data_IF_968554532469
#
_entry.id   IF_968554532469
#
_cell.length_a   1.000
_cell.length_b   1.000
_cell.length_c   1.000
_cell.angle_alpha   90.00
_cell.angle_beta   90.00
_cell.angle_gamma   90.00
#
_symmetry.space_group_name_H-M   'P 1'
#
loop_
_entity.id
_entity.type
_entity.pdbx_description
1 polymer ?
#
# COMPACT_ATOMS: atom_id res chain seq x y z
N UNK A 1 4.25 -49.31 -63.92
CA UNK A 1 3.46 -49.48 -63.22
C UNK A 1 4.31 -49.01 -61.45
N UNK A 2 4.16 -47.24 -61.38
CA UNK A 2 4.22 -46.55 -60.76
C UNK A 2 3.40 -46.53 -59.27
N UNK A 3 3.80 -46.78 -58.47
CA UNK A 3 3.17 -46.83 -57.34
C UNK A 3 3.56 -45.23 -56.40
N UNK A 4 2.11 -44.38 -55.99
CA UNK A 4 2.39 -43.11 -55.60
C UNK A 4 2.20 -43.32 -54.53
N UNK A 5 2.93 -43.40 -53.32
CA UNK A 5 2.79 -43.28 -51.90
C UNK A 5 2.56 -42.20 -51.51
N UNK A 6 1.03 -41.88 -50.79
CA UNK A 6 0.86 -40.51 -50.44
C UNK A 6 1.26 -40.80 -48.44
N UNK A 7 2.57 -39.43 -48.40
CA UNK A 7 2.57 -39.48 -47.44
C UNK A 7 1.61 -38.29 -46.61
N UNK A 8 0.59 -38.76 -45.88
CA UNK A 8 -0.20 -37.81 -45.12
C UNK A 8 0.70 -37.35 -44.07
N UNK A 9 1.24 -36.17 -43.34
CA UNK A 9 1.69 -35.41 -42.40
C UNK A 9 1.08 -34.95 -41.65
N UNK A 10 0.23 -35.76 -40.24
CA UNK A 10 -0.16 -35.48 -39.31
C UNK A 10 0.28 -34.25 -39.02
N UNK A 11 -0.18 -33.21 -38.73
CA UNK A 11 0.02 -31.90 -38.34
C UNK A 11 -0.51 -31.91 -36.51
N UNK A 12 0.14 -31.99 -35.67
CA UNK A 12 -0.12 -32.11 -34.39
C UNK A 12 0.23 -30.81 -33.82
N UNK A 13 -1.17 -30.28 -33.53
CA UNK A 13 -1.65 -28.81 -32.85
C UNK A 13 -1.49 -29.13 -31.38
N UNK A 14 0.20 -28.50 -31.06
CA UNK A 14 0.02 -28.46 -29.87
C UNK A 14 -0.56 -27.10 -29.00
N UNK A 15 -1.71 -27.52 -28.46
CA UNK A 15 -2.20 -26.42 -27.70
C UNK A 15 -1.51 -25.89 -26.12
N UNK A 16 -0.69 -25.42 -26.88
CA UNK A 16 -0.06 -24.79 -25.26
C UNK A 16 -0.97 -23.81 -24.24
N UNK A 17 -1.78 -24.77 -23.55
CA UNK A 17 -2.61 -24.54 -22.52
C UNK A 17 -1.64 -22.82 -21.49
N UNK A 18 -1.09 -22.16 -22.17
CA UNK A 18 -0.30 -21.15 -21.10
C UNK A 18 -1.08 -20.68 -19.83
N UNK A 19 -0.86 -21.53 -18.51
CA UNK A 19 -1.43 -21.18 -17.19
C UNK A 19 -1.62 -19.49 -16.97
N UNK A 20 -2.08 -19.24 -18.17
CA UNK A 20 -2.46 -17.71 -17.38
C UNK A 20 -2.59 -17.51 -15.86
N UNK A 21 -1.85 -17.26 -14.68
CA UNK A 21 -1.89 -16.42 -13.66
C UNK A 21 -2.48 -15.25 -13.18
N UNK A 22 -4.53 -15.50 -13.18
CA UNK A 22 -5.26 -14.76 -12.65
C UNK A 22 -4.73 -13.75 -11.90
N UNK A 23 -3.99 -12.91 -12.21
CA UNK A 23 -3.48 -11.35 -11.75
C UNK A 23 -5.24 -10.69 -12.12
N UNK A 24 -6.05 -10.92 -12.36
CA UNK A 24 -7.42 -9.97 -12.53
C UNK A 24 -8.11 -9.96 -11.38
N UNK A 25 -8.38 -11.10 -10.70
CA UNK A 25 -9.37 -10.94 -9.81
C UNK A 25 -8.51 -10.39 -7.87
N UNK A 26 -7.20 -9.69 -7.93
CA UNK A 26 -6.72 -9.54 -6.90
C UNK A 26 -7.34 -7.57 -7.17
N UNK A 27 -7.35 -7.21 -8.44
CA UNK A 27 -7.44 -5.89 -8.97
C UNK A 27 -9.08 -5.57 -8.40
N UNK A 28 -9.80 -6.40 -8.38
CA UNK A 28 -11.30 -6.00 -7.97
C UNK A 28 -11.86 -5.96 -6.59
N UNK A 29 -11.14 -6.54 -4.99
CA UNK A 29 -11.17 -6.85 -4.22
C UNK A 29 -11.33 -5.40 -3.59
N UNK A 30 -12.40 -4.97 -2.80
CA UNK A 30 -12.37 -3.64 -1.60
C UNK A 30 -12.32 -3.78 -0.34
N UNK A 31 -11.25 -3.60 0.25
CA UNK A 31 -10.92 -3.77 1.64
C UNK A 31 -11.15 -2.87 2.40
N UNK A 32 -11.35 -3.06 3.87
CA UNK A 32 -11.82 -2.16 4.92
C UNK A 32 -10.41 -2.51 6.06
N UNK A 33 -9.84 -1.86 6.22
CA UNK A 33 -8.79 -2.12 7.62
C UNK A 33 -8.89 -1.36 8.75
N UNK A 34 -9.35 -1.98 9.82
CA UNK A 34 -9.66 -1.17 11.54
C UNK A 34 -8.54 -1.77 12.51
N UNK A 35 -8.36 -1.11 13.10
CA UNK A 35 -7.57 -0.59 14.24
C UNK A 35 -7.22 -0.05 15.31
N UNK A 36 -5.76 0.03 15.88
CA UNK A 36 -5.17 1.36 16.58
C UNK A 36 -4.25 1.41 15.90
N UNK A 37 -3.65 2.56 16.28
CA UNK A 37 -2.10 3.78 15.55
C UNK A 37 -1.72 3.94 16.95
N UNK A 38 -0.54 3.83 17.67
CA UNK A 38 -0.07 3.74 18.42
C UNK A 38 1.14 4.60 18.27
N UNK A 39 1.00 6.00 18.67
CA UNK A 39 2.69 6.53 18.45
C UNK A 39 3.73 6.39 19.83
N UNK A 40 4.90 6.27 19.25
CA UNK A 40 5.68 5.98 20.72
C UNK A 40 6.79 6.86 20.45
N UNK A 41 6.69 8.02 19.11
CA UNK A 41 7.44 9.51 19.34
C UNK A 41 7.79 9.84 20.94
N UNK A 42 8.92 10.70 20.92
CA UNK A 42 9.06 11.86 22.21
C UNK A 42 8.18 12.65 22.64
N UNK A 43 7.36 12.65 21.45
CA UNK A 43 5.99 14.05 20.64
C UNK A 43 4.91 13.15 20.93
N UNK A 44 3.84 13.48 22.00
CA UNK A 44 2.75 12.98 22.65
C UNK A 44 3.12 11.16 22.49
N UNK A 45 3.80 11.16 23.03
CA UNK A 45 4.12 9.43 23.85
C UNK A 45 2.97 9.07 24.06
N UNK A 46 2.28 7.63 23.79
CA UNK A 46 0.83 7.17 24.34
C UNK A 46 0.01 7.38 23.57
N UNK A 47 -0.38 8.61 22.68
CA UNK A 47 -1.21 8.78 21.83
C UNK A 47 -1.68 7.71 20.91
N UNK A 48 -3.30 7.12 21.04
CA UNK A 48 -3.73 6.29 20.42
C UNK A 48 -5.18 6.64 19.76
N UNK A 49 -5.58 6.19 18.52
CA UNK A 49 -6.55 6.71 17.84
C UNK A 49 -6.67 5.31 17.32
N UNK A 50 -8.11 5.05 17.38
CA UNK A 50 -8.74 3.99 16.01
C UNK A 50 -8.19 4.85 14.72
N UNK A 51 -8.13 3.64 13.77
CA UNK A 51 -8.17 4.07 12.69
C UNK A 51 -9.00 3.41 11.54
N UNK A 52 -9.21 3.61 10.34
CA UNK A 52 -10.10 3.00 9.47
C UNK A 52 -9.06 3.45 8.23
N UNK A 53 -9.20 2.33 7.37
CA UNK A 53 -8.23 2.74 5.65
C UNK A 53 -9.37 1.80 5.40
N UNK A 54 -9.63 2.65 3.97
CA UNK A 54 -10.79 1.75 2.91
C UNK A 54 -9.45 1.64 1.76
N UNK A 55 -9.28 0.73 1.21
CA UNK A 55 -8.61 0.58 -0.11
C UNK A 55 -9.96 0.17 -1.17
N UNK A 56 -10.44 0.65 -2.14
CA UNK A 56 -11.48 0.33 -3.25
C UNK A 56 -10.53 0.53 -4.44
N UNK A 57 -9.57 0.43 -4.76
CA UNK A 57 -8.57 0.06 -5.82
C UNK A 57 -7.53 -0.04 -5.58
N UNK A 58 -6.71 -0.92 -5.92
CA UNK A 58 -5.34 -1.38 -6.13
C UNK A 58 -4.45 -0.70 -7.10
N UNK A 59 -3.16 -0.82 -7.10
CA UNK A 59 -1.91 0.19 -8.41
C UNK A 59 -1.78 -0.81 -8.68
N UNK A 60 -1.23 -0.39 -10.01
CA UNK A 60 -0.82 -1.77 -11.25
C UNK A 60 0.79 -1.61 -11.08
N UNK A 61 0.81 -2.96 -10.89
CA UNK A 61 2.39 -3.21 -11.24
C UNK A 61 3.21 -1.86 -12.03
N UNK A 62 2.40 -1.56 -13.15
CA UNK A 62 3.12 -0.52 -13.77
C UNK A 62 3.09 1.21 -13.17
N UNK A 63 2.11 1.05 -12.35
CA UNK A 63 2.16 2.26 -11.30
C UNK A 63 3.60 2.26 -10.58
N UNK A 64 3.38 0.96 -9.60
CA UNK A 64 4.63 0.84 -8.82
C UNK A 64 5.86 0.81 -9.32
N UNK A 65 6.00 0.58 -10.88
CA UNK A 65 7.81 0.59 -11.47
C UNK A 65 8.13 1.79 -11.76
N UNK A 66 6.87 2.87 -11.86
CA UNK A 66 7.10 4.22 -12.19
C UNK A 66 7.17 4.73 -10.82
N UNK A 67 6.94 4.59 -9.64
CA UNK A 67 6.99 5.23 -8.46
C UNK A 67 8.14 4.85 -8.13
N UNK A 68 8.62 3.93 -8.20
CA UNK A 68 10.29 3.43 -8.15
C UNK A 68 11.20 4.10 -8.76
N UNK A 69 11.00 4.07 -10.06
CA UNK A 69 11.79 4.85 -11.44
C UNK A 69 12.03 6.55 -10.80
N UNK A 70 11.16 7.03 -10.63
CA UNK A 70 10.82 8.48 -10.21
C UNK A 70 11.85 8.35 -8.83
N UNK A 71 11.53 7.37 -7.72
CA UNK A 71 11.95 7.47 -6.49
C UNK A 71 13.68 7.16 -6.23
N UNK A 72 14.19 6.27 -7.14
CA UNK A 72 15.41 6.07 -7.43
C UNK A 72 16.09 7.39 -8.38
N UNK A 73 15.65 8.22 -9.56
CA UNK A 73 15.53 9.35 -9.98
C UNK A 73 15.76 11.14 -8.95
N UNK A 74 14.63 11.01 -8.68
CA UNK A 74 14.32 12.20 -8.14
C UNK A 74 14.28 12.36 -6.12
N UNK A 75 14.50 11.07 -5.80
CA UNK A 75 13.92 10.86 -4.67
C UNK A 75 12.61 11.49 -3.74
N UNK A 76 12.78 11.65 -3.19
CA UNK A 76 11.43 11.83 -2.12
C UNK A 76 10.38 13.12 -2.81
N UNK A 77 11.15 14.18 -3.50
CA UNK A 77 10.56 15.34 -3.58
C UNK A 77 9.62 14.82 -5.77
N UNK A 78 10.38 14.22 -6.25
CA UNK A 78 9.89 13.15 -7.27
C UNK A 78 8.93 12.50 -7.19
N UNK A 79 8.81 11.55 -5.62
CA UNK A 79 8.09 10.50 -5.59
C UNK A 79 6.51 11.40 -5.01
N UNK A 80 6.83 12.40 -4.08
CA UNK A 80 5.52 13.26 -4.11
C UNK A 80 4.87 13.82 -5.05
N UNK A 81 5.60 14.44 -6.08
CA UNK A 81 4.96 15.02 -7.36
C UNK A 81 4.61 13.97 -7.92
N UNK A 82 5.10 12.74 -8.16
CA UNK A 82 4.58 11.30 -8.79
C UNK A 82 3.11 10.82 -8.53
N UNK A 83 3.17 10.96 -6.56
CA UNK A 83 1.80 10.43 -6.17
C UNK A 83 0.55 11.06 -6.13
N UNK A 84 0.69 12.65 -6.63
CA UNK A 84 0.01 13.93 -6.71
C UNK A 84 -0.83 13.78 -8.03
N UNK A 85 -0.25 12.65 -8.98
CA UNK A 85 -0.76 12.76 -10.05
C UNK A 85 -1.44 11.50 -10.08
N UNK A 86 -1.32 10.45 -9.07
CA UNK A 86 -2.02 9.03 -9.56
C UNK A 86 -3.69 9.19 -9.04
N UNK A 87 -4.32 8.74 -9.18
CA UNK A 87 -5.70 8.85 -8.85
C UNK A 87 -5.78 8.58 -7.34
N UNK A 88 -7.51 8.72 -6.63
CA UNK A 88 -7.65 8.44 -5.20
C UNK A 88 -8.07 6.76 -5.41
N UNK A 89 -7.68 6.08 -4.52
CA UNK A 89 -7.83 4.40 -4.52
C UNK A 89 -8.26 4.22 -3.42
N UNK A 90 -8.59 5.06 -2.39
CA UNK A 90 -9.15 4.30 -1.07
C UNK A 90 -8.40 5.97 0.14
N UNK A 91 -9.26 5.72 0.95
CA UNK A 91 -8.93 6.58 2.57
C UNK A 91 -8.30 5.98 3.47
N UNK A 92 -7.47 7.07 4.45
CA UNK A 92 -7.49 7.01 5.26
C UNK A 92 -8.07 7.48 6.19
N UNK A 93 -9.34 7.61 7.45
CA UNK A 93 -9.54 8.01 8.20
C UNK A 93 -9.26 7.94 10.06
N UNK A 94 -9.29 8.38 11.12
CA UNK A 94 -9.42 8.43 12.41
C UNK A 94 -11.12 8.29 12.83
N UNK A 95 -11.78 7.51 12.65
CA UNK A 95 -13.20 6.98 13.29
C UNK A 95 -13.71 7.76 14.44
N UNK A 96 -14.49 8.86 14.85
CA UNK A 96 -14.77 9.40 16.32
C UNK A 96 -13.89 10.42 16.32
N UNK A 97 -12.95 11.09 15.71
CA UNK A 97 -12.50 12.12 15.76
C UNK A 97 -13.52 13.45 15.47
N UNK A 98 -13.81 14.28 16.56
CA UNK A 98 -15.28 15.13 16.59
C UNK A 98 -13.78 16.42 17.22
N UNK A 99 -12.84 16.45 15.82
CA UNK A 99 -12.14 18.15 16.07
C UNK A 99 -13.11 19.04 16.13
N UNK A 100 -12.33 20.16 16.76
CA UNK A 100 -13.14 21.68 17.11
C UNK A 100 -13.84 22.34 15.88
N UNK A 101 -13.38 22.14 14.78
CA UNK A 101 -13.64 22.65 12.98
C UNK A 101 -14.51 21.34 12.58
N UNK A 102 -15.78 21.55 12.47
CA UNK A 102 -16.77 21.54 11.29
C UNK A 102 -16.31 21.24 9.93
N UNK A 103 -15.31 21.71 9.63
CA UNK A 103 -14.70 21.65 8.21
C UNK A 103 -13.31 20.68 8.22
N UNK A 104 -13.61 20.09 9.29
CA UNK A 104 -11.91 19.78 9.51
C UNK A 104 -11.40 18.49 8.46
N UNK A 105 -10.70 18.85 7.59
CA UNK A 105 -10.34 17.40 6.99
C UNK A 105 -10.37 16.03 6.76
N UNK A 106 -9.58 16.14 8.73
CA UNK A 106 -9.82 14.61 9.42
C UNK A 106 -11.08 13.98 8.84
N UNK A 107 -12.54 14.51 9.18
CA UNK A 107 -13.83 14.03 9.01
C UNK A 107 -13.79 12.90 7.60
N UNK A 108 -13.21 13.89 6.65
CA UNK A 108 -13.19 13.31 4.80
C UNK A 108 -11.65 11.99 5.08
N UNK A 109 -10.94 12.19 5.66
CA UNK A 109 -9.44 11.26 6.04
C UNK A 109 -8.69 12.19 4.95
N UNK A 110 -7.70 11.19 4.95
CA UNK A 110 -6.40 11.19 3.67
C UNK A 110 -6.47 10.86 3.01
N UNK A 111 -6.37 10.98 1.45
CA UNK A 111 -6.19 9.98 0.28
C UNK A 111 -5.17 9.08 0.24
N UNK A 112 -5.30 7.98 -0.21
CA UNK A 112 -4.69 6.97 -0.31
C UNK A 112 -4.79 6.94 -2.06
N UNK A 113 -3.36 7.23 -2.59
CA UNK A 113 -2.78 7.09 -3.72
C UNK A 113 -1.69 5.85 -4.23
N UNK A 114 -1.09 5.59 -3.51
CA UNK A 114 -0.97 4.17 -3.86
C UNK A 114 -1.14 2.72 -2.82
N UNK A 115 -1.76 2.06 -3.36
CA UNK A 115 -2.01 0.22 -2.46
C UNK A 115 -1.82 -0.96 -3.17
N UNK A 116 -0.38 -1.69 -2.86
CA UNK A 116 -0.42 -2.88 -3.24
C UNK A 116 -0.50 -3.98 -2.23
N UNK A 117 -1.06 -4.87 -2.72
CA UNK A 117 -0.83 -6.35 -1.94
C UNK A 117 -0.39 -7.00 -2.45
N UNK A 118 0.37 -7.77 -1.60
CA UNK A 118 1.70 -8.82 -1.78
C UNK A 118 1.07 -10.24 -0.92
N UNK A 119 0.58 -10.83 -1.63
CA UNK A 119 -0.15 -12.61 -1.18
C UNK A 119 1.30 -13.15 -0.86
N UNK A 120 1.30 -13.88 0.23
CA UNK A 120 1.99 -14.69 0.76
C UNK A 120 1.73 -16.12 0.20
N UNK A 121 2.07 -17.37 0.35
CA UNK A 121 2.21 -18.56 0.34
C UNK A 121 1.06 -19.30 0.98
N UNK A 122 0.73 -18.87 2.42
CA UNK A 122 0.12 -19.75 3.37
C UNK A 122 -0.88 -18.50 3.85
N UNK A 123 -1.50 -17.59 2.75
CA UNK A 123 -2.65 -17.28 2.81
C UNK A 123 -2.47 -15.59 3.58
N UNK A 124 -0.89 -15.46 3.91
CA UNK A 124 -0.32 -13.79 4.52
C UNK A 124 -0.73 -13.02 2.99
N UNK A 125 -0.73 -11.71 3.85
CA UNK A 125 -0.84 -10.31 2.93
C UNK A 125 0.30 -9.38 3.10
N UNK A 126 1.00 -9.14 2.53
CA UNK A 126 1.21 -7.21 2.89
C UNK A 126 1.04 -6.87 2.31
N UNK A 127 0.25 -5.51 3.00
CA UNK A 127 0.09 -4.34 1.69
C UNK A 127 1.03 -3.20 2.49
N UNK A 128 0.96 -2.52 1.49
CA UNK A 128 2.12 -1.27 1.22
C UNK A 128 1.03 -0.21 0.85
N UNK A 129 0.84 1.12 1.37
CA UNK A 129 0.46 2.11 1.01
C UNK A 129 0.99 3.45 1.09
N UNK A 130 0.48 4.59 0.25
CA UNK A 130 1.43 5.67 0.41
C UNK A 130 0.19 6.89 0.49
N UNK A 131 0.27 8.20 1.07
CA UNK A 131 -1.08 8.98 1.25
C UNK A 131 -0.07 10.05 0.27
N UNK A 132 -0.54 11.17 -0.54
CA UNK A 132 0.19 12.45 -0.87
C UNK A 132 0.44 13.18 0.31
N UNK A 133 0.36 13.32 1.66
CA UNK A 133 0.08 13.95 2.61
C UNK A 133 0.88 13.32 3.89
N UNK A 134 1.18 14.21 4.73
CA UNK A 134 1.72 13.37 6.24
C UNK A 134 0.57 13.42 6.90
N UNK A 135 0.22 12.14 7.55
CA UNK A 135 -0.54 12.02 8.66
C UNK A 135 0.14 11.66 9.73
N UNK A 136 -0.30 12.91 10.66
CA UNK A 136 0.48 13.45 11.69
C UNK A 136 -0.70 13.29 12.96
N UNK A 137 -0.15 12.74 14.02
CA UNK A 137 -0.53 12.21 15.65
C UNK A 137 -0.49 13.70 15.43
N UNK A 138 -0.83 14.52 16.87
CA UNK A 138 -1.24 15.67 17.24
C UNK A 138 -0.19 17.02 17.01
N UNK A 139 1.37 15.95 16.89
CA UNK A 139 2.43 16.46 16.57
C UNK A 139 2.42 17.25 15.42
N UNK A 140 2.11 17.09 14.08
CA UNK A 140 2.33 18.05 12.75
C UNK A 140 0.94 19.22 13.16
N UNK A 141 0.39 19.56 14.60
CA UNK A 141 0.42 20.79 14.47
C UNK A 141 1.08 22.03 15.43
N UNK A 142 1.89 21.56 16.16
CA UNK A 142 2.39 22.61 16.71
C UNK A 142 4.00 22.54 16.47
N UNK A 143 4.67 22.43 16.12
CA UNK A 143 6.45 22.57 15.23
C UNK A 143 6.49 22.72 13.87
N UNK A 144 7.29 24.05 13.79
CA UNK A 144 7.89 24.11 12.59
C UNK A 144 8.76 23.00 12.14
N UNK A 145 8.22 21.79 11.70
CA UNK A 145 9.19 20.54 11.36
C UNK A 145 9.82 21.21 10.01
N UNK A 146 11.15 20.80 9.77
CA UNK A 146 11.52 20.71 7.95
C UNK A 146 10.27 19.37 7.64
N UNK A 147 9.57 19.61 6.65
CA UNK A 147 8.95 18.59 6.21
C UNK A 147 9.88 17.74 5.09
N UNK A 148 10.87 17.29 5.40
CA UNK A 148 11.46 16.33 4.62
C UNK A 148 11.03 15.04 4.03
N UNK A 149 9.95 14.97 4.42
CA UNK A 149 8.99 13.56 3.81
C UNK A 149 7.71 14.26 3.47
N UNK A 150 6.52 14.60 3.11
CA UNK A 150 5.51 15.46 2.43
C UNK A 150 4.57 14.16 2.17
N UNK A 151 4.82 12.97 2.52
CA UNK A 151 3.64 11.88 2.48
C UNK A 151 4.14 11.07 3.38
N UNK A 152 3.37 10.06 3.63
CA UNK A 152 3.24 9.04 4.57
C UNK A 152 2.97 7.72 4.07
N UNK A 153 4.15 6.59 4.09
CA UNK A 153 3.81 5.31 3.98
C UNK A 153 3.50 4.53 5.35
N UNK A 154 2.97 3.30 4.80
CA UNK A 154 2.24 2.45 5.72
C UNK A 154 2.24 0.83 5.25
N UNK A 155 2.86 0.27 6.30
CA UNK A 155 3.44 -1.55 5.59
C UNK A 155 2.97 -2.10 6.64
N UNK A 156 1.68 -3.04 6.47
CA UNK A 156 1.21 -3.67 7.04
C UNK A 156 0.77 -5.34 6.87
N UNK A 157 1.06 -6.26 7.98
CA UNK A 157 1.38 -7.33 7.58
C UNK A 157 0.21 -8.43 8.53
N UNK A 158 -0.71 -9.39 7.71
CA UNK A 158 -1.90 -9.70 7.94
C UNK A 158 -1.60 -10.85 8.34
N UNK A 159 -2.02 -12.10 8.87
CA UNK A 159 -1.86 -13.54 8.94
C UNK A 159 -3.49 -13.99 7.42
N UNK A 160 -3.22 -15.35 7.78
CA UNK A 160 -4.53 -15.79 6.58
C UNK A 160 -5.78 -15.77 7.47
N UNK A 161 -6.06 -15.16 8.63
CA UNK A 161 -7.31 -14.50 9.22
C UNK A 161 -7.67 -13.11 8.76
N UNK A 162 -7.16 -12.46 8.44
CA UNK A 162 -6.81 -11.29 8.49
C UNK A 162 -6.77 -10.31 9.37
N UNK A 163 -6.07 -10.66 10.63
CA UNK A 163 -5.53 -9.89 11.78
C UNK A 163 -4.03 -9.80 11.29
N UNK A 164 -3.74 -8.57 11.93
CA UNK A 164 -2.92 -8.11 11.78
C UNK A 164 -1.91 -7.17 12.43
N UNK A 165 -0.63 -6.82 12.28
CA UNK A 165 0.31 -5.68 12.39
C UNK A 165 0.82 -4.89 11.66
N UNK A 166 1.06 -3.45 11.91
CA UNK A 166 1.99 -2.61 10.32
C UNK A 166 2.87 -1.85 11.40
N UNK A 167 3.64 -0.61 10.41
CA UNK A 167 3.93 0.30 11.06
C UNK A 167 4.04 1.47 9.74
N UNK A 168 3.60 2.99 10.44
CA UNK A 168 3.42 4.72 9.61
C UNK A 168 5.13 5.30 9.99
N UNK A 169 5.05 4.99 8.72
CA UNK A 169 6.44 6.25 8.48
C UNK A 169 5.97 7.30 7.80
N UNK A 170 6.13 8.58 8.98
CA UNK A 170 5.96 10.21 8.41
C UNK A 170 6.64 10.68 7.96
N UNK A 171 8.26 10.31 8.59
CA UNK A 171 9.38 11.13 8.40
C UNK A 171 10.56 10.43 8.52
N UNK A 172 10.22 8.88 7.81
CA UNK A 172 11.15 8.02 7.92
C UNK A 172 12.21 8.35 6.51
N UNK A 173 13.25 7.50 6.22
CA UNK A 173 13.94 6.89 4.88
C UNK A 173 13.32 5.86 4.50
N UNK A 174 12.81 6.00 3.31
CA UNK A 174 12.56 4.92 2.16
C UNK A 174 13.46 3.92 2.00
N UNK A 175 13.78 2.77 2.30
CA UNK A 175 14.85 1.73 1.29
C UNK A 175 14.12 0.91 -0.34
N UNK A 176 14.73 0.88 -1.06
CA UNK A 176 14.51 0.14 -2.09
C UNK A 176 15.47 -1.58 -1.86
N UNK A 177 14.09 -2.35 -1.83
CA UNK A 177 14.35 -3.51 -1.85
C UNK A 177 14.32 -4.37 -3.27
N UNK A 178 15.70 -4.16 -3.73
CA UNK A 178 16.03 -4.67 -4.85
C UNK A 178 15.49 -6.05 -5.32
N UNK A 179 15.87 -7.48 -4.23
CA UNK A 179 15.25 -8.28 -4.45
C UNK A 179 13.74 -8.62 -4.59
N UNK A 180 12.79 -7.93 -4.03
CA UNK A 180 11.58 -7.93 -3.77
C UNK A 180 10.94 -6.72 -4.91
N UNK A 181 11.49 -5.90 -5.35
CA UNK A 181 11.69 -4.37 -6.27
C UNK A 181 10.22 -3.80 -5.13
N UNK A 182 10.47 -3.66 -4.12
CA UNK A 182 9.31 -2.62 -3.56
C UNK A 182 10.40 -1.55 -2.89
N UNK A 183 9.39 -0.65 -2.80
CA UNK A 183 9.79 0.09 -1.45
C UNK A 183 9.35 -0.40 -0.20
N UNK A 184 10.35 -0.33 0.94
CA UNK A 184 10.19 -0.18 2.25
C UNK A 184 10.26 0.41 3.26
N UNK A 185 9.86 0.49 4.36
CA UNK A 185 10.47 1.29 5.83
C UNK A 185 11.73 0.90 5.90
N UNK A 186 12.96 1.68 6.16
CA UNK A 186 13.98 1.03 6.42
C UNK A 186 14.02 0.49 7.64
N UNK A 187 14.01 1.11 8.38
CA UNK A 187 13.60 0.70 10.03
C UNK A 187 12.15 0.29 10.26
N UNK A 188 12.23 -0.44 10.01
CA UNK A 188 10.21 -1.16 10.04
C UNK A 188 10.30 -1.49 12.13
N UNK A 189 11.31 -2.18 12.10
CA UNK A 189 11.18 -2.24 14.13
C UNK A 189 10.83 -1.34 14.79
N UNK A 190 11.55 -0.05 14.21
CA UNK A 190 11.82 1.21 15.16
C UNK A 190 11.14 1.96 14.93
N UNK A 191 10.13 1.60 13.97
CA UNK A 191 9.08 3.08 13.28
C UNK A 191 8.26 3.80 14.78
N UNK A 192 7.94 4.87 14.73
CA UNK A 192 7.68 5.28 16.16
C UNK A 192 5.99 5.08 16.04
N UNK A 193 5.42 4.66 14.82
CA UNK A 193 4.46 4.78 14.97
C UNK A 193 3.81 3.48 14.78
N UNK A 194 3.18 2.66 15.25
CA UNK A 194 2.21 1.18 15.40
C UNK A 194 0.60 1.42 15.20
N UNK A 195 0.78 0.51 14.21
CA UNK A 195 -0.62 -0.29 14.01
C UNK A 195 -0.60 -1.32 14.02
N UNK A 196 -1.65 -1.20 15.57
CA UNK A 196 -1.77 -2.91 16.06
C UNK A 196 -3.34 -2.98 16.22
N UNK A 197 -3.52 -4.66 16.24
CA UNK A 197 -5.12 -5.36 16.62
C UNK A 197 -5.61 -4.93 14.70
N UNK A 198 -4.49 -4.61 14.00
CA UNK A 198 -5.39 -4.34 12.25
C UNK A 198 -6.45 -5.86 12.41
N UNK A 199 -7.61 -5.61 11.43
CA UNK A 199 -8.75 -6.50 11.39
C UNK A 199 -8.86 -5.96 9.47
N UNK A 200 -8.70 -7.07 9.02
CA UNK A 200 -9.15 -6.67 7.35
C UNK A 200 -9.97 -7.58 6.84
N UNK A 201 -11.08 -6.32 6.13
CA UNK A 201 -12.59 -7.13 5.92
C UNK A 201 -12.47 -6.88 4.37
N UNK A 202 -12.96 -7.82 3.77
CA UNK A 202 -13.81 -7.85 2.48
C UNK A 202 -14.75 -7.11 2.37
N UNK A 203 -14.79 -5.76 1.71
CA UNK A 203 -15.95 -5.13 1.47
C UNK A 203 -17.13 -5.77 0.32
N UNK A 204 -18.22 -5.65 0.98
CA UNK A 204 -19.34 -6.53 -0.10
C UNK A 204 -19.58 -5.23 -1.22
#
# INVERSE_FOLDING_TARGET
MRKLVLVTAALALAVIVGGGVTMSAQNAEKIRITGWALNFSNVATGANQTIQIDIDNWSTTAQRDRLIAVFMEKKQDGLLSELQKQPEIGRWRFPGYMGPDPNNIYRLGTPIRYAMNHPGADGTRRIVVLTDRVIGFREARNQPRTIDYPFTLMEMRFDATGKGEGRMASHTQLNFDKKKNTLEIENYTSEPVRLNELKLEVKK
#
